data_IF_077540314301
#
_entry.id   IF_077540314301
#
_cell.length_a   1.000
_cell.length_b   1.000
_cell.length_c   1.000
_cell.angle_alpha   90.00
_cell.angle_beta   90.00
_cell.angle_gamma   90.00
#
_symmetry.space_group_name_H-M   'P 1'
#
loop_
_entity.id
_entity.type
_entity.pdbx_description
1 polymer ?
#
# COMPACT_ATOMS: atom_id res chain seq x y z
N UNK A 1 -2.83 -17.37 36.17
CA UNK A 1 -3.05 -15.88 35.35
C UNK A 1 -1.59 -15.88 34.32
N UNK A 2 -2.05 -16.99 33.55
CA UNK A 2 -0.50 -16.18 32.13
C UNK A 2 -1.10 -14.87 31.26
N UNK A 3 0.19 -14.30 31.71
CA UNK A 3 -0.06 -13.07 30.63
C UNK A 3 -0.48 -13.30 29.34
N UNK A 4 -1.40 -12.37 29.01
CA UNK A 4 -1.47 -12.32 27.68
C UNK A 4 -0.94 -11.68 26.73
N UNK A 5 0.52 -11.41 26.81
CA UNK A 5 1.20 -10.83 26.64
C UNK A 5 1.69 -11.46 25.62
N UNK A 6 1.25 -12.61 24.50
CA UNK A 6 1.80 -13.30 23.53
C UNK A 6 1.66 -11.91 22.22
N UNK A 7 2.65 -11.71 21.60
CA UNK A 7 2.21 -10.70 20.15
C UNK A 7 1.25 -11.64 19.29
N UNK A 8 0.17 -12.35 19.35
CA UNK A 8 -0.44 -12.82 18.72
C UNK A 8 -1.23 -11.83 17.65
N UNK A 9 -0.16 -11.38 16.28
CA UNK A 9 -0.35 -10.78 15.00
C UNK A 9 -1.29 -12.01 14.69
N UNK A 10 -2.40 -11.66 14.12
CA UNK A 10 -3.13 -12.20 13.24
C UNK A 10 -2.81 -12.36 11.95
N UNK A 11 -2.36 -13.59 11.36
CA UNK A 11 -2.15 -13.31 10.13
C UNK A 11 -2.98 -12.90 8.85
N UNK A 12 -3.96 -13.57 9.25
CA UNK A 12 -5.17 -13.76 8.63
C UNK A 12 -5.88 -12.20 8.47
N UNK A 13 -6.05 -11.55 9.63
CA UNK A 13 -6.18 -9.90 9.41
C UNK A 13 -5.29 -8.82 8.91
N UNK A 14 -4.04 -9.40 9.23
CA UNK A 14 -3.17 -8.69 8.31
C UNK A 14 -2.50 -8.83 6.83
N UNK A 15 -3.24 -10.51 6.41
CA UNK A 15 -3.39 -10.58 5.02
C UNK A 15 -4.64 -9.62 3.92
N UNK A 16 -5.72 -9.60 5.09
CA UNK A 16 -6.69 -8.93 4.70
C UNK A 16 -6.51 -7.57 5.07
N UNK A 17 -6.04 -6.56 5.68
CA UNK A 17 -5.64 -5.31 5.53
C UNK A 17 -4.90 -5.00 4.23
N UNK A 18 -3.65 -5.46 3.86
CA UNK A 18 -2.85 -5.99 2.75
C UNK A 18 -3.82 -5.87 1.74
N UNK A 19 -4.75 -6.47 1.39
CA UNK A 19 -5.54 -6.32 -0.19
C UNK A 19 -6.22 -4.95 -0.26
N UNK A 20 -6.85 -4.64 1.08
CA UNK A 20 -7.49 -3.51 1.47
C UNK A 20 -6.78 -2.13 0.82
N UNK A 21 -5.30 -2.47 1.44
CA UNK A 21 -4.19 -1.70 0.81
C UNK A 21 -3.82 -1.49 -0.26
N UNK A 22 -3.80 -2.78 -1.05
CA UNK A 22 -3.58 -2.88 -2.67
C UNK A 22 -4.97 -2.21 -3.39
N UNK A 23 -5.80 -3.08 -2.91
CA UNK A 23 -7.65 -2.00 -3.85
C UNK A 23 -7.42 -0.53 -3.66
N UNK A 24 -6.72 0.10 -2.34
CA UNK A 24 -7.03 1.47 -2.48
C UNK A 24 -5.93 2.26 -3.26
N UNK A 25 -4.58 1.24 -3.70
CA UNK A 25 -4.02 1.72 -4.04
C UNK A 25 -4.07 2.00 -6.15
N UNK A 26 -4.85 0.80 -6.13
CA UNK A 26 -5.64 0.82 -7.48
C UNK A 26 -6.36 1.72 -8.07
N UNK A 27 -7.15 1.87 -7.01
CA UNK A 27 -7.92 3.10 -6.98
C UNK A 27 -7.60 4.22 -7.03
N UNK A 28 -6.23 4.61 -6.66
CA UNK A 28 -5.63 5.88 -6.56
C UNK A 28 -5.18 6.18 -8.12
N UNK A 29 -4.56 4.88 -8.51
CA UNK A 29 -4.31 4.66 -10.01
C UNK A 29 -5.32 5.52 -11.06
N UNK A 30 -6.05 4.51 -10.68
CA UNK A 30 -6.99 4.95 -11.10
C UNK A 30 -8.02 6.57 -11.71
N UNK A 31 -8.03 6.92 -10.69
CA UNK A 31 -8.73 8.46 -10.34
C UNK A 31 -7.24 9.17 -10.56
N UNK A 32 -6.28 9.10 -10.75
CA UNK A 32 -4.68 9.78 -11.68
C UNK A 32 -5.27 9.80 -13.00
N UNK A 33 -5.05 8.23 -14.07
CA UNK A 33 -6.14 7.84 -15.11
C UNK A 33 -6.58 8.46 -15.67
N UNK A 34 -7.74 8.63 -14.74
CA UNK A 34 -9.06 9.17 -14.87
C UNK A 34 -9.06 11.00 -15.28
N UNK A 35 -8.73 11.50 -14.30
CA UNK A 35 -7.96 12.85 -14.37
C UNK A 35 -7.01 13.24 -15.33
N UNK A 36 -6.03 12.10 -15.46
CA UNK A 36 -5.21 12.69 -16.81
C UNK A 36 -5.71 12.81 -18.25
N UNK A 37 -6.97 11.69 -18.07
CA UNK A 37 -7.98 11.49 -19.60
C UNK A 37 -9.00 12.70 -19.57
N UNK A 38 -9.15 13.13 -18.56
CA UNK A 38 -10.26 14.03 -18.48
C UNK A 38 -9.67 15.21 -18.38
N UNK A 39 -8.53 16.15 -18.50
CA UNK A 39 -7.71 17.00 -18.61
C UNK A 39 -7.34 17.06 -19.94
N UNK A 40 -6.67 15.79 -20.98
CA UNK A 40 -6.30 15.52 -22.39
C UNK A 40 -7.50 15.87 -23.13
N UNK A 41 -8.83 15.86 -22.72
CA UNK A 41 -9.70 16.11 -23.44
C UNK A 41 -10.43 17.32 -23.32
N UNK A 42 -9.66 18.16 -22.43
CA UNK A 42 -10.45 19.72 -22.73
C UNK A 42 -8.86 20.37 -23.76
N UNK A 43 -8.32 19.63 -23.91
CA UNK A 43 -6.90 20.13 -24.97
C UNK A 43 -7.21 20.62 -26.30
N UNK A 44 -7.61 21.55 -26.37
CA UNK A 44 -8.34 22.26 -27.81
C UNK A 44 -9.55 23.37 -28.07
N UNK A 45 -9.59 23.06 -26.38
CA UNK A 45 -11.19 24.15 -26.39
C UNK A 45 -11.21 25.17 -26.64
N UNK A 46 -11.80 26.38 -27.01
CA UNK A 46 -11.81 28.09 -27.04
C UNK A 46 -11.45 28.24 -26.24
N UNK A 47 -10.43 29.84 -25.71
CA UNK A 47 -10.53 30.47 -25.17
C UNK A 47 -9.09 29.81 -24.27
N UNK A 48 -7.92 29.59 -25.65
CA UNK A 48 -6.40 29.41 -24.80
C UNK A 48 -5.28 30.34 -24.88
N UNK A 49 -5.99 31.47 -26.10
CA UNK A 49 -4.86 32.37 -26.19
C UNK A 49 -5.20 33.76 -25.86
N UNK A 50 -6.61 33.91 -25.44
CA UNK A 50 -6.78 35.20 -24.89
C UNK A 50 -6.11 35.65 -23.30
N UNK A 51 -6.28 37.10 -23.16
CA UNK A 51 -5.62 38.02 -21.98
C UNK A 51 -6.53 36.47 -20.73
N UNK A 52 -7.69 36.21 -20.72
CA UNK A 52 -7.80 35.10 -19.61
C UNK A 52 -7.18 34.34 -19.44
N UNK A 53 -7.10 33.39 -20.33
CA UNK A 53 -6.42 32.43 -20.53
C UNK A 53 -5.04 32.23 -20.31
N UNK A 54 -4.21 33.33 -20.32
CA UNK A 54 -2.58 33.27 -20.43
C UNK A 54 -2.78 33.79 -18.83
N UNK A 55 -3.94 34.55 -18.30
CA UNK A 55 -3.57 34.32 -17.01
C UNK A 55 -3.46 33.28 -15.71
N UNK A 56 -4.88 32.34 -16.58
CA UNK A 56 -5.20 31.23 -15.57
C UNK A 56 -4.23 30.45 -16.11
N UNK A 57 -4.02 29.74 -17.04
CA UNK A 57 -3.06 28.70 -17.72
C UNK A 57 -2.24 28.01 -16.91
N UNK A 58 -1.08 29.33 -16.10
CA UNK A 58 -0.53 28.96 -15.57
C UNK A 58 -0.67 27.96 -14.10
N UNK A 59 -1.48 28.62 -13.15
CA UNK A 59 -1.97 28.59 -12.33
C UNK A 59 -2.83 26.87 -12.32
N UNK A 60 -3.53 26.61 -13.71
CA UNK A 60 -4.32 25.62 -13.86
C UNK A 60 -3.21 24.47 -14.08
N UNK A 61 -2.29 24.69 -15.20
CA UNK A 61 -1.08 23.74 -15.38
C UNK A 61 -0.37 23.26 -13.67
N UNK A 62 -0.23 24.24 -13.07
CA UNK A 62 0.12 24.12 -11.43
C UNK A 62 -0.40 22.94 -10.56
N UNK A 63 -1.81 23.55 -10.50
CA UNK A 63 -3.08 22.52 -9.98
C UNK A 63 -2.78 20.90 -10.60
N UNK A 64 -2.98 21.20 -12.05
CA UNK A 64 -3.12 19.59 -12.59
C UNK A 64 -1.77 19.04 -12.40
N UNK A 65 -0.96 19.66 -12.49
CA UNK A 65 1.07 18.83 -12.26
C UNK A 65 0.62 18.39 -10.46
N UNK A 66 0.66 18.84 -9.72
CA UNK A 66 0.30 18.84 -8.23
C UNK A 66 -0.88 17.92 -7.88
N UNK A 67 -1.99 18.22 -8.29
CA UNK A 67 -2.54 16.60 -8.72
C UNK A 67 -2.41 15.22 -8.62
N UNK A 68 -1.90 15.61 -10.00
CA UNK A 68 -1.08 14.20 -10.81
C UNK A 68 0.05 13.61 -9.35
N UNK A 69 1.22 14.74 -9.54
CA UNK A 69 2.07 13.75 -8.18
C UNK A 69 1.21 13.88 -6.77
N UNK A 70 0.07 13.73 -6.71
CA UNK A 70 -0.05 13.71 -5.21
C UNK A 70 -1.12 12.29 -5.29
N UNK A 71 -1.76 12.15 -6.44
CA UNK A 71 -2.47 10.76 -6.49
C UNK A 71 -0.93 9.79 -7.19
N UNK A 72 -0.14 10.10 -7.87
CA UNK A 72 1.04 9.28 -7.86
C UNK A 72 1.32 8.93 -6.51
N UNK A 73 1.83 9.53 -5.43
CA UNK A 73 2.57 9.43 -4.02
C UNK A 73 1.48 9.26 -3.42
N UNK A 74 0.23 8.87 -3.31
CA UNK A 74 -0.95 8.16 -2.38
C UNK A 74 -0.77 6.39 -3.30
N UNK A 75 -0.93 6.23 -4.39
CA UNK A 75 -0.70 5.03 -4.95
C UNK A 75 0.83 4.51 -4.89
N UNK A 76 2.17 5.32 -4.71
CA UNK A 76 3.24 4.32 -4.28
C UNK A 76 2.85 4.22 -2.82
N UNK A 77 2.67 5.21 -2.23
CA UNK A 77 2.31 4.88 -0.46
C UNK A 77 2.08 3.98 -0.14
N UNK A 78 0.93 3.66 -0.77
CA UNK A 78 -0.17 2.11 -0.78
C UNK A 78 0.94 0.89 -1.05
N UNK A 79 1.42 0.83 -2.06
CA UNK A 79 2.02 -0.11 -2.99
C UNK A 79 3.49 -0.49 -1.85
N UNK A 80 4.13 0.50 -0.99
CA UNK A 80 5.11 0.34 0.15
C UNK A 80 4.95 -0.04 1.31
N UNK A 81 3.82 0.32 1.56
CA UNK A 81 3.40 -0.19 3.19
C UNK A 81 2.66 -1.81 2.79
N UNK A 82 1.73 -1.97 1.97
CA UNK A 82 1.55 -3.13 1.77
C UNK A 82 2.92 -4.08 1.37
N UNK A 83 3.72 -3.53 0.40
CA UNK A 83 4.80 -4.53 0.65
C UNK A 83 6.12 -4.67 1.71
N UNK A 84 6.27 -3.44 2.88
CA UNK A 84 6.38 -3.55 3.90
C UNK A 84 5.91 -4.67 5.13
N UNK A 85 4.55 -4.43 4.88
CA UNK A 85 3.56 -5.25 5.75
C UNK A 85 3.89 -6.89 5.89
N UNK A 86 3.99 -7.22 4.15
CA UNK A 86 4.09 -8.60 3.56
C UNK A 86 5.72 -9.24 4.26
N UNK A 87 6.31 -8.71 4.14
CA UNK A 87 7.84 -8.75 4.40
C UNK A 87 7.45 -8.84 5.91
N UNK A 88 7.13 -8.30 6.98
CA UNK A 88 6.86 -8.17 7.79
C UNK A 88 5.94 -9.34 8.68
N UNK A 89 5.15 -10.05 7.66
CA UNK A 89 4.04 -10.80 8.43
C UNK A 89 5.14 -12.22 7.65
N UNK A 90 5.48 -12.32 6.66
CA UNK A 90 6.97 -13.82 6.07
C UNK A 90 7.68 -13.87 7.65
N UNK A 91 8.36 -12.91 8.07
CA UNK A 91 9.53 -13.21 9.17
C UNK A 91 8.67 -13.77 10.35
N UNK A 92 7.00 -12.87 10.06
CA UNK A 92 6.58 -13.23 11.93
C UNK A 92 6.22 -14.74 11.56
N UNK A 93 5.88 -15.33 10.40
CA UNK A 93 5.50 -17.05 10.00
C UNK A 93 6.75 -17.58 10.38
N UNK A 94 7.81 -16.72 9.59
CA UNK A 94 8.65 -17.69 9.71
C UNK A 94 9.39 -18.22 11.17
N UNK A 95 9.65 -16.79 12.20
CA UNK A 95 9.75 -17.38 13.14
C UNK A 95 8.98 -18.11 14.15
N UNK A 96 7.60 -18.01 13.99
CA UNK A 96 6.71 -19.19 14.41
C UNK A 96 7.12 -20.62 14.28
N UNK A 97 7.19 -20.59 12.81
CA UNK A 97 7.49 -22.18 12.24
C UNK A 97 8.91 -22.36 13.19
N UNK A 98 10.10 -21.81 12.61
CA UNK A 98 11.15 -22.04 13.60
C UNK A 98 10.80 -22.01 14.99
N UNK A 99 10.45 -21.45 15.61
CA UNK A 99 10.21 -21.60 17.43
C UNK A 99 9.06 -22.86 17.44
N UNK A 100 8.15 -23.39 16.55
CA UNK A 100 7.74 -24.55 16.69
C UNK A 100 8.60 -25.84 16.62
N UNK A 101 9.60 -25.66 15.26
CA UNK A 101 10.64 -26.45 15.37
C UNK A 101 11.32 -26.99 16.13
N UNK A 102 11.89 -26.25 16.39
CA UNK A 102 12.95 -26.23 18.04
C UNK A 102 12.00 -26.46 19.29
N UNK A 103 11.05 -26.34 19.55
CA UNK A 103 9.91 -26.77 20.34
C UNK A 103 10.04 -28.52 19.95
N UNK A 104 9.60 -28.68 18.98
CA UNK A 104 9.41 -30.52 18.44
C UNK A 104 10.89 -31.03 18.76
N UNK A 105 11.86 -30.45 18.17
CA UNK A 105 13.06 -30.68 18.33
C UNK A 105 13.47 -31.11 19.66
N UNK A 106 13.14 -30.38 20.90
CA UNK A 106 13.62 -30.97 21.88
C UNK A 106 12.73 -31.51 23.18
N UNK A 107 11.71 -31.43 22.48
CA UNK A 107 10.57 -32.54 23.08
C UNK A 107 10.98 -34.16 22.91
N UNK A 108 11.29 -34.05 21.23
CA UNK A 108 12.17 -35.32 20.63
C UNK A 108 13.62 -36.12 21.33
N UNK A 109 14.46 -35.07 21.68
CA UNK A 109 15.43 -35.05 22.18
C UNK A 109 15.62 -35.76 24.00
N UNK A 110 14.41 -35.10 24.40
CA UNK A 110 14.19 -35.04 25.93
C UNK A 110 13.04 -36.39 26.10
N UNK A 111 12.75 -37.33 25.44
CA UNK A 111 12.30 -38.90 25.24
C UNK A 111 13.59 -39.43 25.22
N UNK A 112 14.22 -40.28 26.20
CA UNK A 112 15.07 -41.09 26.58
C UNK A 112 13.98 -42.44 26.29
N UNK A 113 14.69 -43.39 25.58
CA UNK A 113 13.55 -44.75 25.51
C UNK A 113 12.86 -45.41 26.05
N UNK A 114 11.50 -45.76 25.98
CA UNK A 114 10.93 -46.73 26.51
C UNK A 114 11.56 -48.54 25.40
#
# INVERSE_FOLDING_TARGET
MADSNGYIADPNRLRTAIRQIEEISEMARDIVRDFAGEVARTQGWPGRDDSFAREVLPSERKERESALETGENIAGAGEQIALSTLENLDNIEGTQLGALEGIQAELHRGRPGR
#
